data_IF_776189700442
#
_entry.id   IF_776189700442
#
_cell.length_a   1.000
_cell.length_b   1.000
_cell.length_c   1.000
_cell.angle_alpha   90.00
_cell.angle_beta   90.00
_cell.angle_gamma   90.00
#
_symmetry.space_group_name_H-M   'P 1'
#
loop_
_entity.id
_entity.type
_entity.pdbx_description
1 polymer ?
#
# COMPACT_ATOMS: atom_id res chain seq x y z
N UNK A 1 2.30 13.21 19.37
CA UNK A 1 1.85 11.64 18.80
C UNK A 1 0.25 12.05 18.71
N UNK A 2 -0.18 11.22 17.55
CA UNK A 2 -1.71 11.00 17.09
C UNK A 2 -2.49 10.44 18.34
N UNK A 3 -3.62 10.91 18.63
CA UNK A 3 -4.34 10.05 19.90
C UNK A 3 -4.89 8.73 19.27
N UNK A 4 -4.93 7.46 20.54
CA UNK A 4 -5.54 6.09 19.90
C UNK A 4 -6.57 6.81 18.60
N UNK A 5 -6.89 5.48 17.53
CA UNK A 5 -8.20 5.84 16.91
C UNK A 5 -8.00 6.98 16.05
N UNK A 6 -7.37 8.26 16.33
CA UNK A 6 -7.50 9.71 15.43
C UNK A 6 -7.07 9.08 13.60
N UNK A 7 -5.89 8.36 13.70
CA UNK A 7 -5.35 7.90 12.79
C UNK A 7 -6.02 7.04 11.53
N UNK A 8 -7.15 6.11 12.28
CA UNK A 8 -7.74 5.14 11.70
C UNK A 8 -9.09 5.88 10.93
N UNK A 9 -9.69 6.75 11.61
CA UNK A 9 -10.65 8.02 11.25
C UNK A 9 -10.59 8.79 9.68
N UNK A 10 -9.04 9.49 10.19
CA UNK A 10 -8.57 10.03 9.04
C UNK A 10 -8.32 8.99 7.87
N UNK A 11 -7.68 8.10 8.01
CA UNK A 11 -7.48 6.74 6.78
C UNK A 11 -8.44 6.80 6.20
N UNK A 12 -9.54 6.45 6.67
CA UNK A 12 -11.04 6.46 5.71
C UNK A 12 -11.17 7.74 5.03
N UNK A 13 -11.05 8.85 5.73
CA UNK A 13 -11.27 9.94 4.82
C UNK A 13 -10.32 10.56 3.72
N UNK A 14 -8.95 10.08 4.12
CA UNK A 14 -7.78 10.25 2.59
C UNK A 14 -8.18 8.99 1.41
N UNK A 15 -9.05 7.43 2.09
CA UNK A 15 -9.38 6.35 1.00
C UNK A 15 -10.37 7.01 0.32
N UNK A 16 -11.42 7.59 0.73
CA UNK A 16 -12.41 8.19 0.42
C UNK A 16 -12.42 9.63 -0.46
N UNK A 17 -11.09 9.80 -0.70
CA UNK A 17 -10.81 11.67 -1.14
C UNK A 17 -11.18 12.37 -0.98
N UNK A 18 -11.40 12.38 0.43
CA UNK A 18 -12.53 13.29 0.86
C UNK A 18 -11.79 14.07 1.83
N UNK A 19 -11.94 15.54 2.14
CA UNK A 19 -11.29 16.35 2.77
C UNK A 19 -11.45 16.02 4.33
N UNK A 20 -10.30 15.73 5.15
CA UNK A 20 -10.43 15.57 6.43
C UNK A 20 -10.90 16.52 7.09
N UNK A 21 -12.25 16.34 8.11
CA UNK A 21 -12.84 17.35 8.72
C UNK A 21 -12.14 18.30 10.47
N UNK A 22 -12.30 19.75 10.08
CA UNK A 22 -11.36 20.12 11.23
C UNK A 22 -12.27 20.06 12.35
N UNK A 23 -11.57 20.27 13.30
CA UNK A 23 -12.54 20.63 14.98
C UNK A 23 -13.59 21.63 14.92
N UNK A 24 -14.59 20.96 15.03
CA UNK A 24 -16.12 22.38 14.60
C UNK A 24 -16.15 21.93 13.44
N UNK A 25 -16.05 21.02 12.85
CA UNK A 25 -16.74 20.67 11.44
C UNK A 25 -17.15 19.23 11.46
N UNK A 26 -17.30 18.48 12.44
CA UNK A 26 -18.13 17.34 12.02
C UNK A 26 -19.20 17.51 11.77
N UNK A 27 -19.86 16.80 10.87
CA UNK A 27 -21.22 16.98 10.42
C UNK A 27 -21.47 18.20 9.25
N UNK A 28 -20.71 18.67 8.65
CA UNK A 28 -20.64 19.12 7.91
C UNK A 28 -20.17 18.38 6.68
N UNK A 29 -20.30 18.69 5.59
CA UNK A 29 -19.83 18.02 4.00
C UNK A 29 -18.96 18.53 3.84
N UNK A 30 -17.58 18.17 2.87
CA UNK A 30 -16.28 18.53 2.45
C UNK A 30 -17.19 19.98 1.41
N UNK A 31 -17.68 19.61 0.50
CA UNK A 31 -18.07 20.30 -0.50
C UNK A 31 -19.05 22.07 0.10
N UNK A 32 -19.83 21.62 1.30
CA UNK A 32 -20.32 22.75 2.07
C UNK A 32 -19.86 23.99 2.89
N UNK A 33 -18.39 23.17 3.38
CA UNK A 33 -17.22 23.77 3.63
C UNK A 33 -16.73 24.28 2.54
N UNK A 34 -16.50 24.13 1.23
CA UNK A 34 -15.72 24.60 0.61
C UNK A 34 -16.09 26.00 -0.01
N UNK A 35 -17.49 25.75 -0.33
CA UNK A 35 -18.40 26.32 -0.84
C UNK A 35 -18.56 28.32 0.16
N UNK A 36 -18.57 27.89 1.53
CA UNK A 36 -18.83 28.44 2.63
C UNK A 36 -17.53 29.59 2.61
N UNK A 37 -15.65 28.69 2.62
CA UNK A 37 -14.90 29.31 2.64
C UNK A 37 -14.43 30.30 1.07
N UNK A 38 -15.23 29.93 -0.11
CA UNK A 38 -14.74 30.48 -1.25
C UNK A 38 -16.03 31.69 -1.29
N UNK A 39 -17.00 31.86 -0.09
CA UNK A 39 -17.88 32.73 0.17
C UNK A 39 -17.47 33.96 0.77
N UNK A 40 -16.12 33.61 1.69
CA UNK A 40 -15.52 34.42 2.33
C UNK A 40 -15.59 33.99 3.70
N UNK A 41 -16.41 33.11 3.99
CA UNK A 41 -16.85 32.83 5.36
C UNK A 41 -15.25 32.16 6.19
N UNK A 42 -15.12 32.43 7.06
CA UNK A 42 -13.94 32.05 8.04
C UNK A 42 -14.21 30.90 9.10
N UNK A 43 -14.31 29.49 8.83
CA UNK A 43 -14.18 28.75 9.61
C UNK A 43 -13.19 28.85 11.45
N UNK A 44 -14.24 28.05 12.27
CA UNK A 44 -13.49 28.19 13.66
C UNK A 44 -12.29 27.70 13.44
N UNK A 45 -10.93 28.42 14.00
CA UNK A 45 -9.50 27.84 13.73
C UNK A 45 -9.26 28.18 13.00
N UNK A 46 -9.34 28.60 11.73
CA UNK A 46 -8.40 29.07 10.56
C UNK A 46 -7.52 30.22 10.64
N UNK A 47 -7.68 31.47 11.58
CA UNK A 47 -6.84 32.20 11.44
C UNK A 47 -5.64 31.72 12.82
N UNK A 48 -5.95 30.43 13.31
CA UNK A 48 -4.59 30.60 14.43
C UNK A 48 -3.94 29.61 13.87
N UNK A 49 -2.41 30.37 13.83
CA UNK A 49 -0.96 29.99 13.31
C UNK A 49 -0.58 28.48 13.91
N UNK A 50 -0.92 28.32 15.47
CA UNK A 50 0.00 27.68 15.98
C UNK A 50 -0.85 25.82 16.52
N UNK A 51 -2.33 26.54 15.92
CA UNK A 51 -3.41 25.16 15.25
C UNK A 51 -3.12 24.40 14.21
N UNK A 52 -2.69 25.27 12.93
CA UNK A 52 -3.09 25.30 11.97
C UNK A 52 -1.71 24.34 11.92
N UNK A 53 -0.31 24.70 12.10
CA UNK A 53 0.88 24.40 11.97
C UNK A 53 0.42 22.54 12.69
N UNK A 54 -0.46 22.48 14.33
CA UNK A 54 -0.35 21.49 14.38
C UNK A 54 -1.29 20.39 13.94
N UNK A 55 -2.34 20.80 13.27
CA UNK A 55 -3.32 20.34 12.26
C UNK A 55 -2.22 19.56 10.80
N UNK A 56 -1.39 20.28 9.85
CA UNK A 56 -0.68 20.08 9.38
C UNK A 56 0.13 19.05 9.44
N UNK A 57 0.26 19.03 10.37
CA UNK A 57 1.86 18.09 11.20
C UNK A 57 1.00 16.51 11.08
N UNK A 58 -0.73 16.84 12.14
CA UNK A 58 -0.83 15.56 12.34
C UNK A 58 -1.68 14.83 10.77
N UNK A 59 -2.02 15.73 9.37
CA UNK A 59 -2.43 15.33 8.18
C UNK A 59 -1.43 14.72 7.78
N UNK A 60 0.30 15.06 7.93
CA UNK A 60 1.17 14.88 7.26
C UNK A 60 1.52 13.49 7.68
N UNK A 61 1.40 13.05 9.16
CA UNK A 61 1.69 11.30 9.56
C UNK A 61 0.67 10.88 9.55
N UNK A 62 -0.58 10.82 9.19
CA UNK A 62 -1.75 10.03 8.03
C UNK A 62 -0.99 9.90 7.10
N UNK A 63 -0.89 10.77 6.31
CA UNK A 63 -0.49 10.39 4.84
C UNK A 63 1.03 9.65 4.96
N UNK A 64 2.07 9.94 5.34
CA UNK A 64 3.37 9.28 5.59
C UNK A 64 3.08 7.81 5.80
N UNK A 65 2.03 7.55 7.01
CA UNK A 65 1.39 6.43 7.46
C UNK A 65 1.02 5.28 6.01
N UNK A 66 0.64 6.76 5.23
CA UNK A 66 -0.28 5.53 4.38
C UNK A 66 0.10 5.35 3.20
N UNK A 67 1.26 6.30 2.92
CA UNK A 67 1.88 6.11 1.77
C UNK A 67 3.27 4.70 2.02
N UNK A 68 3.57 4.87 3.04
CA UNK A 68 4.40 3.71 3.69
C UNK A 68 3.50 2.26 3.31
N UNK A 69 2.39 2.20 3.97
CA UNK A 69 1.69 0.99 4.12
C UNK A 69 1.67 0.60 2.18
N UNK A 70 1.02 1.39 1.58
CA UNK A 70 1.14 0.99 0.04
C UNK A 70 2.44 0.90 -0.26
N UNK A 71 3.33 1.53 0.09
CA UNK A 71 4.32 0.71 -0.43
C UNK A 71 5.11 -0.29 -0.06
N UNK A 72 4.57 -0.47 1.30
CA UNK A 72 5.10 -2.02 1.57
C UNK A 72 3.97 -3.22 0.99
N UNK A 73 3.12 -2.89 0.64
CA UNK A 73 2.25 -3.86 -0.06
C UNK A 73 2.47 -4.53 -1.28
N UNK A 74 2.60 -3.16 -1.79
CA UNK A 74 3.20 -3.10 -2.97
C UNK A 74 4.75 -3.76 -3.55
N UNK A 75 5.52 -3.59 -2.28
CA UNK A 75 7.44 -4.31 -2.36
C UNK A 75 7.11 -5.58 -2.61
N UNK A 76 5.54 -6.24 -1.28
CA UNK A 76 5.58 -7.51 -0.82
C UNK A 76 4.53 -8.45 -2.00
N UNK A 77 3.56 -7.83 -2.87
CA UNK A 77 2.98 -7.90 -4.05
C UNK A 77 4.34 -8.40 -5.24
N UNK A 78 5.15 -7.45 -5.20
CA UNK A 78 6.25 -7.86 -6.35
C UNK A 78 7.44 -8.89 -5.80
N UNK A 79 7.61 -9.01 -4.39
CA UNK A 79 8.09 -9.94 -4.09
C UNK A 79 7.84 -11.62 -4.07
N UNK A 80 6.16 -11.20 -4.21
CA UNK A 80 5.57 -12.72 -3.71
C UNK A 80 5.55 -12.98 -5.38
N UNK A 81 5.48 -11.92 -6.55
CA UNK A 81 5.60 -12.38 -7.85
C UNK A 81 6.87 -12.89 -8.73
N UNK A 82 7.99 -12.20 -7.72
CA UNK A 82 9.63 -12.76 -7.74
C UNK A 82 9.55 -14.10 -7.74
N UNK A 83 9.27 -14.23 -5.96
CA UNK A 83 9.08 -15.52 -5.84
C UNK A 83 7.98 -16.60 -6.35
N UNK A 84 7.14 -16.64 -6.92
CA UNK A 84 6.39 -17.24 -7.29
C UNK A 84 7.22 -17.85 -9.42
N UNK A 85 8.02 -16.54 -10.30
CA UNK A 85 8.37 -16.97 -11.07
C UNK A 85 10.00 -18.14 -10.63
N UNK A 86 10.77 -17.16 -9.88
CA UNK A 86 11.91 -18.22 -9.56
C UNK A 86 11.38 -19.79 -8.98
N UNK A 87 10.39 -20.33 -8.05
CA UNK A 87 9.59 -21.27 -8.30
C UNK A 87 9.22 -21.78 -9.37
N UNK A 88 8.87 -21.10 -10.48
CA UNK A 88 8.37 -21.80 -11.96
C UNK A 88 9.62 -22.56 -12.18
N UNK A 89 10.67 -21.32 -12.60
CA UNK A 89 11.69 -21.65 -13.19
C UNK A 89 12.54 -22.93 -12.22
N UNK A 90 12.51 -23.05 -11.36
CA UNK A 90 13.67 -24.04 -10.40
C UNK A 90 12.45 -25.39 -10.90
N UNK A 91 11.11 -25.41 -10.36
CA UNK A 91 10.46 -26.49 -10.78
C UNK A 91 10.78 -27.32 -12.84
N UNK A 92 10.80 -26.19 -13.49
CA UNK A 92 10.92 -26.52 -14.87
C UNK A 92 12.43 -27.35 -14.63
N UNK A 93 14.08 -26.73 -14.27
CA UNK A 93 15.23 -26.84 -14.36
C UNK A 93 15.11 -28.04 -13.58
N UNK A 94 14.34 -28.62 -12.68
CA UNK A 94 14.01 -29.72 -11.60
C UNK A 94 13.22 -31.08 -12.96
N UNK A 95 12.65 -30.57 -13.71
CA UNK A 95 12.19 -31.13 -14.12
C UNK A 95 12.76 -31.68 -15.52
N UNK A 96 13.32 -31.16 -16.17
CA UNK A 96 14.63 -31.41 -17.29
C UNK A 96 15.99 -31.81 -16.53
N UNK A 97 15.90 -31.75 -15.62
CA UNK A 97 17.24 -32.80 -15.02
C UNK A 97 16.64 -34.22 -15.14
N UNK A 98 15.81 -34.28 -13.93
CA UNK A 98 14.89 -35.50 -14.00
C UNK A 98 14.82 -36.12 -15.56
N UNK A 99 14.18 -35.63 -16.30
CA UNK A 99 14.61 -35.98 -17.81
C UNK A 99 15.80 -36.26 -18.31
N UNK A 100 16.73 -35.82 -18.31
CA UNK A 100 18.01 -36.00 -18.93
C UNK A 100 18.69 -36.87 -18.06
N UNK A 101 18.59 -36.96 -16.57
CA UNK A 101 18.70 -38.21 -15.87
C UNK A 101 18.51 -39.44 -16.26
N UNK A 102 17.12 -39.48 -16.25
CA UNK A 102 16.29 -40.50 -16.73
C UNK A 102 16.83 -41.10 -18.23
N UNK A 103 16.63 -40.18 -19.03
CA UNK A 103 17.47 -40.20 -20.59
C UNK A 103 19.09 -41.11 -20.56
N UNK A 104 19.76 -40.31 -19.50
CA UNK A 104 20.94 -40.96 -19.70
C UNK A 104 21.32 -42.26 -18.72
N UNK A 105 20.37 -42.67 -17.92
CA UNK A 105 19.90 -44.00 -17.32
C UNK A 105 19.76 -45.22 -18.32
N UNK A 106 18.52 -44.58 -19.18
CA UNK A 106 18.22 -45.32 -20.37
C UNK A 106 18.90 -46.00 -21.35
N UNK A 107 20.05 -44.58 -21.49
CA UNK A 107 21.26 -44.90 -22.66
C UNK A 107 22.50 -45.73 -22.08
N UNK A 108 22.50 -45.92 -20.92
CA UNK A 108 23.05 -47.29 -20.12
C UNK A 108 22.77 -48.31 -20.06
N UNK A 109 21.10 -48.22 -20.08
CA UNK A 109 20.72 -49.66 -20.19
C UNK A 109 20.57 -50.51 -21.49
N UNK A 110 20.65 -49.82 -22.54
CA UNK A 110 20.80 -50.25 -23.82
C UNK A 110 21.88 -51.98 -24.09
N UNK A 111 21.27 -52.94 -24.38
CA UNK A 111 22.22 -54.01 -24.22
C UNK A 111 23.16 -53.51 -25.41
N UNK A 112 24.60 -53.62 -25.01
CA UNK A 112 25.87 -53.63 -25.94
C UNK A 112 25.70 -54.93 -26.77
N UNK A 113 25.34 -54.65 -28.30
CA UNK A 113 25.21 -55.89 -29.00
C UNK A 113 26.89 -56.19 -28.97
N UNK A 114 26.93 -57.73 -28.86
CA UNK A 114 28.01 -58.47 -28.91
C UNK A 114 28.87 -58.67 -29.90
#
# INVERSE_FOLDING_TARGET
ALRPGEGAAIAAYVQQNKRIPRRGEVGWDGGQIDNLEKAGYVMSGSRHKRMNAVRLRKENQVYSAEEKRALALFNYEEAQQRENKLLAEFRDLVANKEATTAAAAAAAAAPRLA
#
